data_IF_802528074836
#
_entry.id   IF_802528074836
#
_cell.length_a   1.000
_cell.length_b   1.000
_cell.length_c   1.000
_cell.angle_alpha   90.00
_cell.angle_beta   90.00
_cell.angle_gamma   90.00
#
_symmetry.space_group_name_H-M   'P 1'
#
loop_
_entity.id
_entity.type
_entity.pdbx_description
1 polymer ?
#
# COMPACT_ATOMS: atom_id res chain seq x y z
N UNK A 1 -17.71 57.01 -26.70
CA UNK A 1 -16.64 56.68 -26.39
C UNK A 1 -16.27 55.48 -25.06
N UNK A 2 -16.13 54.13 -25.40
CA UNK A 2 -16.44 52.95 -24.97
C UNK A 2 -15.38 52.73 -24.41
N UNK A 3 -14.98 52.63 -23.23
CA UNK A 3 -13.76 52.19 -22.82
C UNK A 3 -13.92 50.42 -22.69
N UNK A 4 -13.27 49.88 -22.65
CA UNK A 4 -13.28 48.63 -22.81
C UNK A 4 -11.92 48.42 -21.48
N UNK A 5 -12.93 47.99 -20.52
CA UNK A 5 -12.07 47.63 -19.10
C UNK A 5 -11.27 46.00 -19.63
N UNK A 6 -9.73 46.05 -19.36
CA UNK A 6 -9.17 45.01 -19.61
C UNK A 6 -9.25 43.72 -18.55
N UNK A 7 -9.85 43.07 -19.25
CA UNK A 7 -9.93 41.82 -18.35
C UNK A 7 -8.83 40.80 -17.51
N UNK A 8 -8.70 41.44 -16.51
CA UNK A 8 -7.36 40.48 -15.83
C UNK A 8 -7.66 38.75 -15.84
N UNK A 9 -5.94 38.48 -16.75
CA UNK A 9 -5.93 37.05 -16.83
C UNK A 9 -5.58 36.50 -15.98
N UNK A 10 -6.29 35.37 -15.77
CA UNK A 10 -6.72 34.38 -14.24
C UNK A 10 -4.41 34.05 -14.70
N UNK A 11 -3.87 33.87 -13.60
CA UNK A 11 -2.95 33.20 -13.56
C UNK A 11 -2.76 31.73 -13.90
N UNK A 12 -2.51 31.01 -14.73
CA UNK A 12 -2.67 29.39 -14.58
C UNK A 12 -1.39 28.92 -14.08
N UNK A 13 -2.54 27.88 -13.39
CA UNK A 13 -2.15 27.03 -12.10
C UNK A 13 -0.88 26.35 -12.45
N UNK A 14 0.86 26.91 -11.95
CA UNK A 14 2.26 26.07 -12.27
C UNK A 14 1.74 24.81 -11.83
N UNK A 15 1.87 23.95 -12.95
CA UNK A 15 2.12 22.49 -13.02
C UNK A 15 3.17 21.97 -12.14
N UNK A 16 3.03 21.10 -10.67
CA UNK A 16 3.95 20.68 -9.76
C UNK A 16 4.54 20.00 -10.85
N UNK A 17 5.77 19.92 -10.45
CA UNK A 17 6.71 18.96 -11.15
C UNK A 17 6.49 17.54 -9.94
N UNK A 18 6.36 16.40 -10.97
CA UNK A 18 6.41 15.01 -10.16
C UNK A 18 7.75 14.86 -9.46
N UNK A 19 8.25 14.52 -8.34
CA UNK A 19 8.82 14.10 -7.32
C UNK A 19 9.83 13.42 -8.30
N UNK A 20 10.92 13.58 -8.10
CA UNK A 20 12.58 12.88 -8.99
C UNK A 20 12.77 11.52 -7.93
N UNK A 21 12.24 11.54 -6.90
CA UNK A 21 12.65 10.60 -5.40
C UNK A 21 12.07 9.73 -5.26
N UNK A 22 11.76 8.45 -5.25
CA UNK A 22 10.76 7.74 -4.05
C UNK A 22 11.08 7.99 -2.86
N UNK A 23 10.00 8.24 -2.15
CA UNK A 23 10.14 8.33 -0.59
C UNK A 23 9.47 6.98 0.26
N UNK A 24 10.71 6.67 0.79
CA UNK A 24 10.89 5.16 1.67
C UNK A 24 10.59 5.49 2.54
N UNK A 25 9.67 7.20 3.12
CA UNK A 25 8.52 6.93 4.11
C UNK A 25 7.11 6.16 3.66
N UNK A 26 6.92 6.89 2.35
CA UNK A 26 5.68 6.86 1.52
C UNK A 26 5.81 4.90 1.24
N UNK A 27 6.59 4.25 0.68
CA UNK A 27 6.99 2.75 0.87
C UNK A 27 6.50 2.36 1.92
N UNK A 28 7.07 2.31 2.69
CA UNK A 28 6.93 1.67 4.82
C UNK A 28 5.55 2.06 4.37
N UNK A 29 4.58 3.12 4.34
CA UNK A 29 3.18 3.03 5.05
C UNK A 29 2.47 2.64 3.72
N UNK A 30 2.88 2.53 2.59
CA UNK A 30 2.39 1.26 1.17
C UNK A 30 2.54 -0.16 1.68
N UNK A 31 3.84 -0.30 2.26
CA UNK A 31 4.09 -1.58 2.89
C UNK A 31 3.54 -1.87 4.07
N UNK A 32 3.01 -1.02 4.75
CA UNK A 32 1.84 -1.38 5.96
C UNK A 32 0.62 -1.65 5.82
N UNK A 33 -0.01 -0.69 5.25
CA UNK A 33 -1.28 -1.16 4.37
C UNK A 33 -1.56 -2.10 3.36
N UNK A 34 -0.60 -2.63 2.79
CA UNK A 34 -0.43 -3.91 1.78
C UNK A 34 -0.68 -5.29 3.08
N UNK A 35 -0.11 -5.01 3.80
CA UNK A 35 0.59 -5.90 5.29
C UNK A 35 -0.84 -6.07 6.16
N UNK A 36 -1.82 -4.98 6.04
CA UNK A 36 -3.14 -5.21 6.67
C UNK A 36 -4.36 -5.40 5.98
N UNK A 37 -3.87 -5.24 4.51
CA UNK A 37 -4.98 -6.23 3.42
C UNK A 37 -4.54 -7.19 3.26
N UNK A 38 -3.36 -7.60 3.03
CA UNK A 38 -2.69 -9.30 2.93
C UNK A 38 -3.24 -9.96 4.24
N UNK A 39 -3.20 -9.51 5.64
CA UNK A 39 -3.48 -10.51 6.70
C UNK A 39 -5.07 -10.64 6.53
N UNK A 40 -6.16 -9.44 6.13
CA UNK A 40 -7.48 -9.50 6.29
C UNK A 40 -7.90 -9.83 5.34
N UNK A 41 -7.53 -10.22 3.58
CA UNK A 41 -8.08 -10.76 2.58
C UNK A 41 -7.51 -12.60 2.15
N UNK A 42 -5.88 -12.28 3.02
CA UNK A 42 -5.25 -13.99 2.15
C UNK A 42 -5.33 -14.18 3.49
N UNK A 43 -5.12 -14.40 4.48
CA UNK A 43 -4.60 -14.71 6.10
C UNK A 43 -3.00 -14.64 6.50
N UNK A 44 -2.51 -13.84 5.29
CA UNK A 44 -0.55 -14.37 5.60
C UNK A 44 -0.35 -13.15 4.81
N UNK A 45 0.80 -12.73 5.29
CA UNK A 45 1.53 -11.33 4.64
C UNK A 45 1.82 -11.26 3.53
N UNK A 46 2.32 -10.02 2.80
CA UNK A 46 2.18 -10.01 1.66
C UNK A 46 3.55 -10.64 0.58
N UNK A 47 4.44 -11.09 1.76
CA UNK A 47 5.30 -11.87 1.15
C UNK A 47 5.17 -13.60 1.08
N UNK A 48 4.28 -13.87 2.59
CA UNK A 48 3.96 -14.91 2.32
C UNK A 48 2.84 -15.49 1.18
N UNK A 49 1.95 -14.24 0.75
CA UNK A 49 1.23 -14.20 -0.45
C UNK A 49 1.91 -14.72 -1.61
N UNK A 50 3.39 -14.22 -1.81
CA UNK A 50 4.23 -14.62 -3.08
C UNK A 50 5.01 -15.66 -3.08
N UNK A 51 5.39 -16.26 -1.83
CA UNK A 51 6.48 -16.99 -1.85
C UNK A 51 6.44 -18.47 -1.37
N UNK A 52 5.07 -18.87 -0.97
CA UNK A 52 4.23 -19.93 -0.42
C UNK A 52 3.42 -21.08 -1.83
N UNK A 53 3.91 -21.73 -1.56
CA UNK A 53 3.36 -23.03 -2.53
C UNK A 53 2.08 -22.86 -2.41
N UNK A 54 1.20 -23.29 -2.97
CA UNK A 54 0.19 -23.66 -3.18
C UNK A 54 -0.56 -25.24 -2.38
N UNK A 55 -0.66 -25.01 -1.28
CA UNK A 55 -0.51 -26.00 -0.22
C UNK A 55 -2.32 -25.85 0.42
N UNK A 56 -2.95 -24.47 0.24
CA UNK A 56 -4.40 -24.81 0.45
C UNK A 56 -5.59 -25.88 -0.31
N UNK A 57 -4.79 -26.66 -1.43
CA UNK A 57 -5.66 -26.96 -1.82
C UNK A 57 -4.86 -28.56 -2.63
N UNK A 58 -5.56 -29.53 -2.91
CA UNK A 58 -4.86 -30.85 -3.16
C UNK A 58 -5.35 -30.59 -4.87
N UNK A 59 -4.97 -31.25 -6.11
CA UNK A 59 -4.99 -31.54 -7.28
C UNK A 59 -6.16 -31.74 -7.58
N UNK A 60 -7.19 -32.61 -6.65
CA UNK A 60 -8.50 -32.83 -6.11
C UNK A 60 -9.93 -32.08 -5.54
N UNK A 61 -9.03 -30.66 -5.69
CA UNK A 61 -9.81 -29.75 -5.00
C UNK A 61 -9.94 -29.27 -3.82
N UNK A 62 -9.69 -30.53 -2.99
CA UNK A 62 -10.15 -30.66 -1.36
C UNK A 62 -9.14 -29.87 -0.49
N UNK A 63 -9.76 -28.68 0.25
CA UNK A 63 -9.00 -28.24 1.16
C UNK A 63 -7.57 -28.69 2.61
N UNK A 64 -6.92 -28.89 2.03
CA UNK A 64 -5.63 -29.46 3.04
C UNK A 64 -5.87 -28.74 4.29
N UNK A 65 -5.89 -29.25 5.07
CA UNK A 65 -6.43 -28.95 6.58
C UNK A 65 -5.42 -27.57 7.57
N UNK A 66 -5.83 -26.71 7.59
CA UNK A 66 -5.06 -25.85 8.89
C UNK A 66 -4.62 -24.26 8.32
N UNK A 67 -4.37 -24.10 6.99
CA UNK A 67 -4.72 -22.53 7.03
C UNK A 67 -5.58 -22.11 5.90
N UNK A 68 -6.39 -21.16 6.61
CA UNK A 68 -7.25 -20.17 5.88
C UNK A 68 -6.14 -19.20 5.04
N UNK A 69 -5.26 -19.29 4.97
CA UNK A 69 -3.91 -18.35 3.77
C UNK A 69 -4.27 -18.57 2.20
N UNK A 70 -4.70 -17.49 1.61
CA UNK A 70 -4.26 -17.56 0.36
C UNK A 70 -3.47 -17.09 -0.54
N UNK A 71 -2.59 -18.01 -0.93
CA UNK A 71 -1.24 -17.43 -2.20
C UNK A 71 -1.31 -17.71 -3.75
N UNK A 72 -0.69 -16.77 -4.05
CA UNK A 72 -0.82 -16.52 -5.23
C UNK A 72 -0.43 -17.65 -5.97
N UNK A 73 0.39 -18.50 -5.63
CA UNK A 73 0.03 -20.38 -6.19
C UNK A 73 -1.52 -20.93 -5.84
N UNK A 74 -2.22 -20.71 -4.97
CA UNK A 74 -3.67 -20.45 -5.22
C UNK A 74 -4.09 -20.34 -6.03
N UNK A 75 -4.33 -18.76 -6.27
CA UNK A 75 -4.81 -18.18 -6.89
C UNK A 75 -5.04 -18.95 -8.33
N UNK A 76 -3.53 -19.03 -8.75
CA UNK A 76 -2.91 -19.28 -9.84
C UNK A 76 -3.59 -21.02 -10.08
N UNK A 77 -3.71 -22.09 -9.36
CA UNK A 77 -4.23 -23.25 -9.40
C UNK A 77 -5.60 -23.35 -9.47
N UNK A 78 -5.88 -22.67 -8.39
CA UNK A 78 -7.68 -22.81 -7.87
C UNK A 78 -8.26 -21.68 -7.61
N UNK A 79 -8.37 -20.62 -8.37
CA UNK A 79 -9.03 -19.25 -8.57
C UNK A 79 -9.67 -19.12 -7.64
N UNK A 80 -11.32 -19.94 -8.05
CA UNK A 80 -12.82 -19.75 -7.76
C UNK A 80 -12.72 -20.05 -6.22
N UNK A 81 -11.82 -21.01 -5.66
CA UNK A 81 -11.76 -21.28 -4.06
C UNK A 81 -10.88 -20.54 -3.85
N UNK A 82 -9.86 -20.11 -4.20
CA UNK A 82 -8.81 -18.79 -3.35
C UNK A 82 -10.06 -17.26 -3.34
N UNK A 83 -10.89 -17.11 -4.28
CA UNK A 83 -12.11 -16.12 -4.24
C UNK A 83 -12.70 -16.56 -3.23
N UNK A 84 -13.29 -17.33 -2.95
CA UNK A 84 -14.04 -17.76 -1.85
C UNK A 84 -13.56 -17.76 -0.69
N UNK A 85 -12.38 -18.28 -0.43
CA UNK A 85 -11.99 -18.24 0.85
C UNK A 85 -11.32 -16.52 1.21
N UNK A 86 -10.77 -16.21 0.25
CA UNK A 86 -10.10 -14.45 0.51
C UNK A 86 -11.99 -13.37 0.69
N UNK A 87 -12.92 -13.55 0.09
CA UNK A 87 -14.12 -13.02 0.73
C UNK A 87 -14.58 -13.37 1.84
N UNK A 88 -14.65 -14.93 2.06
CA UNK A 88 -14.96 -15.00 3.61
C UNK A 88 -14.00 -14.08 4.55
N UNK A 89 -12.82 -13.99 4.07
CA UNK A 89 -11.54 -13.83 5.42
C UNK A 89 -11.91 -12.12 4.86
N UNK A 90 -11.96 -11.36 3.67
CA UNK A 90 -12.34 -10.37 3.91
C UNK A 90 -13.86 -9.57 5.35
N UNK A 91 -14.64 -10.90 4.87
CA UNK A 91 -16.03 -10.53 5.55
C UNK A 91 -15.77 -10.88 7.17
N UNK A 92 -15.24 -11.52 7.51
CA UNK A 92 -15.04 -11.73 9.14
C UNK A 92 -14.15 -10.85 9.83
N UNK A 93 -12.98 -10.15 8.58
CA UNK A 93 -11.76 -9.10 9.33
C UNK A 93 -12.10 -7.89 9.11
N UNK A 94 -12.84 -7.49 8.31
CA UNK A 94 -12.75 -6.48 7.43
C UNK A 94 -13.29 -5.19 8.18
N UNK A 95 -13.96 -5.23 9.87
CA UNK A 95 -13.83 -4.17 10.35
C UNK A 95 -12.65 -4.29 11.62
N UNK A 96 -11.89 -5.03 11.88
CA UNK A 96 -10.95 -5.15 12.47
C UNK A 96 -9.57 -4.38 11.33
N UNK A 97 -9.36 -4.96 10.23
CA UNK A 97 -8.62 -4.50 9.22
C UNK A 97 -8.93 -2.77 8.96
N UNK A 98 -10.00 -2.70 8.98
CA UNK A 98 -10.56 -0.64 8.99
C UNK A 98 -9.96 -0.34 10.06
N UNK A 99 -10.21 -1.03 11.28
CA UNK A 99 -9.30 -0.13 11.89
C UNK A 99 -8.21 0.07 12.58
N UNK A 100 -7.57 -0.98 12.12
CA UNK A 100 -5.69 -0.97 11.99
C UNK A 100 -5.49 -0.04 11.03
N UNK A 101 -6.07 -0.16 9.94
CA UNK A 101 -5.81 0.89 8.44
C UNK A 101 -5.85 1.91 9.15
N UNK A 102 -6.95 2.52 9.93
CA UNK A 102 -7.17 3.74 10.34
C UNK A 102 -6.11 4.46 11.41
N UNK A 103 -6.37 3.15 12.25
CA UNK A 103 -5.10 3.49 13.76
C UNK A 103 -3.13 3.62 12.75
N UNK A 104 -3.09 2.49 12.35
CA UNK A 104 -1.71 2.52 11.21
C UNK A 104 -1.65 4.03 10.67
N UNK A 105 -2.71 4.88 9.66
CA UNK A 105 -2.43 5.63 8.90
C UNK A 105 -2.34 7.15 10.07
N UNK A 106 -2.78 7.65 11.43
CA UNK A 106 -2.76 7.94 12.02
C UNK A 106 -1.66 8.28 12.96
N UNK A 107 -0.89 6.82 13.17
CA UNK A 107 -0.15 6.82 13.56
C UNK A 107 1.27 7.48 12.76
N UNK A 108 1.14 6.81 11.51
CA UNK A 108 2.21 7.37 9.91
C UNK A 108 2.10 8.61 10.34
N UNK A 109 1.13 9.40 10.19
CA UNK A 109 0.87 11.02 10.00
C UNK A 109 1.81 11.74 11.24
N UNK A 110 1.62 10.82 12.35
CA UNK A 110 2.03 11.74 13.37
C UNK A 110 3.96 10.93 13.29
N UNK A 111 4.09 10.10 12.93
CA UNK A 111 5.62 9.59 12.71
C UNK A 111 5.96 10.49 11.75
N UNK A 112 5.56 10.80 10.65
CA UNK A 112 6.33 11.43 9.46
C UNK A 112 6.25 12.82 10.18
N UNK A 113 5.13 13.87 10.99
CA UNK A 113 5.82 15.00 11.59
C UNK A 113 6.72 15.23 12.36
N UNK A 114 6.67 14.08 13.08
CA UNK A 114 8.18 14.28 14.29
C UNK A 114 9.87 14.18 13.40
N UNK A 115 9.63 13.08 12.50
CA UNK A 115 10.68 12.58 11.55
C UNK A 115 11.29 13.30 10.66
N UNK A 116 10.08 14.63 10.75
CA UNK A 116 10.08 15.53 9.29
C UNK A 116 11.70 15.99 9.19
N UNK A 117 11.74 16.34 10.40
CA UNK A 117 13.82 17.40 10.99
C UNK A 117 14.48 16.19 10.59
N UNK A 118 14.63 15.16 10.87
CA UNK A 118 15.79 14.39 11.19
C UNK A 118 16.21 13.12 9.43
N UNK A 119 14.77 13.33 8.51
CA UNK A 119 14.88 13.30 7.47
C UNK A 119 15.33 14.23 6.39
N UNK A 120 14.94 15.39 6.75
CA UNK A 120 15.88 16.66 6.27
C UNK A 120 17.20 16.87 5.84
N UNK A 121 17.77 16.45 7.03
CA UNK A 121 19.04 15.97 7.30
C UNK A 121 20.08 14.86 6.61
N UNK A 122 19.02 14.02 6.70
CA UNK A 122 19.37 12.58 6.02
C UNK A 122 19.67 13.03 4.73
N UNK A 123 18.58 13.58 4.23
CA UNK A 123 18.33 13.91 2.69
C UNK A 123 19.17 14.62 1.91
N UNK A 124 20.13 15.46 2.89
CA UNK A 124 21.36 16.19 2.36
C UNK A 124 22.51 15.25 2.29
N UNK A 125 22.08 13.99 2.50
CA UNK A 125 23.52 13.22 2.16
C UNK A 125 23.03 11.89 1.34
N UNK A 126 21.36 12.02 0.88
CA UNK A 126 21.14 10.51 0.26
C UNK A 126 20.69 11.30 -1.27
N UNK A 127 20.35 12.25 -1.31
CA UNK A 127 20.21 13.01 -2.79
C UNK A 127 21.32 13.28 -3.55
N UNK A 128 22.45 13.43 -2.80
CA UNK A 128 23.91 13.49 -4.36
C UNK A 128 24.54 12.16 -4.58
N UNK A 129 23.69 10.91 -3.74
CA UNK A 129 24.30 9.77 -3.94
C UNK A 129 23.40 9.10 -4.91
N UNK A 130 22.58 9.74 -5.67
CA UNK A 130 21.95 9.30 -7.12
C UNK A 130 21.14 7.82 -6.93
N UNK A 131 20.42 8.21 -5.76
CA UNK A 131 20.03 6.06 -5.70
C UNK A 131 18.49 6.32 -5.69
N UNK A 132 18.00 7.48 -6.49
CA UNK A 132 16.50 7.69 -7.05
C UNK A 132 15.64 7.39 -5.38
N UNK A 133 15.90 7.63 -3.93
CA UNK A 133 15.27 7.53 -3.16
C UNK A 133 15.49 8.38 -2.07
N UNK A 134 14.23 8.86 -1.19
CA UNK A 134 14.84 9.41 -0.47
C UNK A 134 13.85 9.48 1.00
N UNK A 135 14.52 10.09 1.90
CA UNK A 135 13.37 9.84 3.47
C UNK A 135 11.94 10.29 3.13
#
# INVERSE_FOLDING_TARGET
MVVLNPMARRKKATRRRSPRYKSLYTMAVAYGNLSILSYGIAGTSPYGMIVQGADTYDSSGAMTTGSESVSLADILQNPSQAFTSMNANISASAASMMIQAITFNAGAKIFRKVMAKPFREANKVIRPLGLGVQL
#
